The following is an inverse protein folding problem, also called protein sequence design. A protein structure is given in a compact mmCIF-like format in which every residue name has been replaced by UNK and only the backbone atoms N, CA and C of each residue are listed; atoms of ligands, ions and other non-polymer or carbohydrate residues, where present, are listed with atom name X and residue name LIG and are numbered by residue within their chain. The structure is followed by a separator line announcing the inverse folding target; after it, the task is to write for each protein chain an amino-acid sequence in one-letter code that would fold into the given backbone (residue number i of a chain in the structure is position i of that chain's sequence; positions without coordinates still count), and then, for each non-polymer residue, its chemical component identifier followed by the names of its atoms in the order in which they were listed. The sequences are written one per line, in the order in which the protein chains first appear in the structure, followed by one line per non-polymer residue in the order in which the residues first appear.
data_IF_433150804662
#
_entry.id   IF_433150804662
#
_cell.length_a   1.000
_cell.length_b   1.000
_cell.length_c   1.000
_cell.angle_alpha   90.00
_cell.angle_beta   90.00
_cell.angle_gamma   90.00
#
_symmetry.space_group_name_H-M   'P 1'
#
loop_
_entity.id
_entity.type
_entity.pdbx_description
1 polymer ?
#
# COMPACT_ATOMS: atom_id res chain seq x y z
N UNK A 1 7.26 21.26 5.93
CA UNK A 1 7.21 19.30 5.67
C UNK A 1 7.97 18.80 6.57
N UNK A 2 8.47 19.41 7.49
CA UNK A 2 9.69 19.21 8.46
C UNK A 2 9.03 19.82 9.86
N UNK A 3 8.13 20.03 10.36
CA UNK A 3 7.39 19.68 11.28
C UNK A 3 7.05 18.08 11.61
N UNK A 4 6.25 17.58 10.25
CA UNK A 4 5.37 16.40 10.51
C UNK A 4 6.56 15.50 10.68
N UNK A 5 7.61 15.31 10.10
CA UNK A 5 8.56 14.14 9.92
C UNK A 5 9.03 14.31 11.34
N UNK A 6 9.45 15.36 11.95
CA UNK A 6 10.00 14.87 13.20
C UNK A 6 8.71 14.66 14.12
N UNK A 7 7.68 15.14 14.32
CA UNK A 7 6.51 14.57 15.01
C UNK A 7 6.09 13.30 15.03
N UNK A 8 6.15 12.18 13.41
CA UNK A 8 5.96 11.30 13.38
C UNK A 8 7.29 10.28 14.04
N UNK A 9 8.94 10.74 13.83
CA UNK A 9 9.55 10.28 14.29
C UNK A 9 9.39 9.94 15.79
N UNK A 10 9.06 11.12 16.42
CA UNK A 10 9.01 11.24 17.69
C UNK A 10 7.91 10.54 18.20
N UNK A 11 6.41 10.30 17.84
CA UNK A 11 6.06 9.68 17.94
C UNK A 11 6.12 8.01 17.91
N UNK A 12 7.18 7.59 17.18
CA UNK A 12 7.78 5.78 16.37
C UNK A 12 8.82 5.79 17.44
N UNK A 13 9.60 6.48 18.01
CA UNK A 13 10.51 6.34 19.02
C UNK A 13 9.57 6.13 20.84
N UNK A 14 8.70 6.70 20.77
CA UNK A 14 8.17 6.79 21.62
C UNK A 14 7.29 5.00 21.93
N UNK A 15 6.85 5.05 20.73
CA UNK A 15 6.14 3.45 20.62
C UNK A 15 7.05 2.28 20.59
N UNK A 16 7.95 2.43 19.93
CA UNK A 16 9.12 1.40 20.03
C UNK A 16 9.21 1.15 21.68
N UNK A 17 9.81 2.17 22.62
CA UNK A 17 10.04 2.20 23.69
C UNK A 17 8.79 1.14 24.53
N UNK A 18 7.66 1.52 24.38
CA UNK A 18 6.30 1.31 24.85
C UNK A 18 5.92 -0.46 24.51
N UNK A 19 6.08 -0.62 23.13
CA UNK A 19 5.69 -1.82 22.66
C UNK A 19 7.12 -2.45 22.60
N UNK A 20 8.46 -2.05 22.97
CA UNK A 20 9.70 -2.91 23.06
C UNK A 20 9.83 -3.45 21.22
N UNK A 21 9.88 -2.23 20.73
CA UNK A 21 9.91 -2.77 19.26
C UNK A 21 10.71 -2.20 18.69
N UNK A 22 11.22 -1.99 17.24
CA UNK A 22 12.53 -1.78 17.26
C UNK A 22 12.20 -1.04 15.77
N UNK A 23 11.37 -0.56 15.35
CA UNK A 23 10.91 0.27 14.16
C UNK A 23 11.89 1.68 13.98
N UNK A 24 12.56 1.38 12.97
CA UNK A 24 13.70 2.41 12.44
C UNK A 24 13.34 3.73 11.40
N UNK A 25 12.46 3.19 10.56
CA UNK A 25 12.13 3.97 9.28
C UNK A 25 10.91 3.48 8.95
N UNK A 26 10.81 4.66 8.45
CA UNK A 26 9.06 5.20 7.76
C UNK A 26 9.44 4.87 5.85
N UNK A 27 9.10 3.98 5.32
CA UNK A 27 9.26 4.04 3.81
C UNK A 27 8.38 5.47 3.13
N UNK A 28 9.22 5.87 2.28
CA UNK A 28 8.95 6.85 1.53
C UNK A 28 7.68 7.24 0.75
N UNK A 29 7.05 6.41 0.51
CA UNK A 29 5.46 6.31 -0.05
C UNK A 29 4.61 6.55 1.13
N UNK A 30 5.02 5.97 2.04
CA UNK A 30 4.28 5.96 3.56
C UNK A 30 4.20 7.22 4.04
N UNK A 31 5.65 7.64 4.15
CA UNK A 31 5.54 9.37 4.45
C UNK A 31 5.18 10.11 3.77
N UNK A 32 5.09 10.07 2.13
CA UNK A 32 4.09 10.87 1.33
C UNK A 32 2.41 10.68 1.89
N UNK A 33 2.52 9.58 1.74
CA UNK A 33 0.55 9.48 2.16
C UNK A 33 0.45 10.38 3.78
N UNK A 34 1.63 10.07 4.91
CA UNK A 34 0.99 11.08 5.63
C UNK A 34 1.21 12.35 5.48
N UNK A 35 2.16 12.99 4.61
CA UNK A 35 2.23 14.39 4.17
C UNK A 35 0.97 14.98 3.41
N UNK A 36 0.27 14.24 2.48
CA UNK A 36 -0.53 14.50 1.64
C UNK A 36 -2.05 14.61 2.71
N UNK A 37 -2.15 14.15 3.88
CA UNK A 37 -3.64 13.97 4.40
C UNK A 37 -3.20 15.69 5.12
N UNK A 38 -4.60 15.85 5.38
CA UNK A 38 -5.22 17.07 6.33
C UNK A 38 -4.90 16.93 7.63
N UNK A 39 -4.69 16.16 8.01
CA UNK A 39 -4.91 15.74 9.33
C UNK A 39 -6.09 16.80 10.28
N UNK A 40 -7.25 16.51 10.14
CA UNK A 40 -8.33 17.42 10.91
C UNK A 40 -8.69 17.75 12.16
N UNK A 41 -8.36 16.25 12.85
CA UNK A 41 -7.88 15.87 14.23
C UNK A 41 -6.42 16.37 15.16
N UNK A 42 -5.61 17.31 14.16
CA UNK A 42 -4.87 17.60 14.33
C UNK A 42 -3.43 16.48 14.42
N UNK A 43 -2.78 17.06 16.05
CA UNK A 43 -1.61 16.55 16.40
C UNK A 43 -1.86 15.02 17.00
N UNK A 44 -2.69 14.60 17.83
CA UNK A 44 -3.77 13.56 18.12
C UNK A 44 -4.09 12.88 17.12
N UNK A 45 -4.45 12.96 16.30
CA UNK A 45 -5.18 12.50 15.01
C UNK A 45 -3.60 11.42 14.75
N UNK A 46 -2.89 11.85 14.48
CA UNK A 46 -1.84 11.52 13.65
C UNK A 46 -0.80 10.35 14.88
N UNK A 47 -0.91 10.98 16.16
CA UNK A 47 -0.46 10.20 17.26
C UNK A 47 -1.47 9.06 16.91
N UNK A 48 -2.60 9.18 17.12
CA UNK A 48 -3.24 7.17 17.47
C UNK A 48 -3.09 6.79 15.86
N UNK A 49 -2.60 7.12 14.94
CA UNK A 49 -2.53 6.61 13.75
C UNK A 49 -1.02 6.11 13.99
N UNK A 50 -0.08 6.59 14.06
CA UNK A 50 0.87 5.78 14.21
C UNK A 50 0.93 4.66 15.06
N UNK A 51 0.41 5.06 16.55
CA UNK A 51 -0.17 3.97 17.42
C UNK A 51 -0.27 2.23 17.18
N UNK A 52 -1.77 3.23 16.33
CA UNK A 52 -2.49 1.86 15.42
C UNK A 52 -1.35 0.79 14.48
N UNK A 53 -0.86 1.70 13.69
CA UNK A 53 0.64 1.36 12.68
C UNK A 53 1.52 0.21 13.80
N UNK A 54 2.00 1.19 14.53
CA UNK A 54 2.69 0.38 15.83
C UNK A 54 2.17 -1.08 15.99
N UNK A 55 0.80 -0.76 16.55
CA UNK A 55 0.22 -2.10 17.26
C UNK A 55 0.15 -3.24 16.08
N UNK A 56 0.15 -2.92 14.57
CA UNK A 56 -0.49 -3.76 13.94
C UNK A 56 1.12 -4.57 12.80
N UNK A 57 2.39 -3.86 13.32
CA UNK A 57 3.71 -4.17 12.96
C UNK A 57 3.81 -5.26 13.85
N UNK A 58 4.55 -6.61 13.46
CA UNK A 58 4.43 -8.12 14.28
C UNK A 58 6.42 -8.21 14.12
N UNK A 59 6.91 -7.84 12.67
CA UNK A 59 8.44 -8.09 12.77
C UNK A 59 9.21 -7.02 12.11
N UNK A 60 8.59 -6.01 11.22
CA UNK A 60 9.32 -5.46 10.34
C UNK A 60 10.04 -3.93 10.80
N UNK A 61 11.73 -3.97 10.85
CA UNK A 61 12.12 -2.62 10.91
C UNK A 61 11.35 -1.23 10.40
N UNK A 62 10.50 -1.82 10.06
CA UNK A 62 10.01 -0.56 8.95
C UNK A 62 8.37 -0.42 9.00
N UNK A 63 7.85 0.95 8.67
CA UNK A 63 7.00 0.94 8.31
C UNK A 63 6.62 1.59 6.86
N UNK A 64 5.78 0.55 6.11
CA UNK A 64 5.12 0.21 4.67
C UNK A 64 3.82 1.37 4.81
N UNK A 65 3.55 0.94 3.24
CA UNK A 65 2.08 1.57 3.25
C UNK A 65 1.06 0.35 3.80
N UNK A 66 1.34 -0.75 3.80
CA UNK A 66 0.38 -1.82 4.09
C UNK A 66 0.41 -1.56 5.63
N UNK A 67 1.19 -1.19 6.17
CA UNK A 67 0.50 -1.13 8.39
C UNK A 67 -0.15 -0.10 7.91
N UNK A 68 0.06 1.05 7.32
CA UNK A 68 -0.96 2.62 7.57
C UNK A 68 -2.63 1.64 7.58
N UNK A 69 -3.10 2.77 8.28
CA UNK A 69 -4.89 2.74 8.14
C UNK A 69 -5.46 2.66 6.93
N UNK A 70 -6.44 1.67 6.74
CA UNK A 70 -7.44 1.62 5.29
C UNK A 70 -7.82 3.10 4.92
N UNK A 71 -8.29 3.93 5.64
CA UNK A 71 -8.02 5.44 5.42
C UNK A 71 -7.57 5.98 4.63
N UNK A 72 -6.05 5.90 5.27
CA UNK A 72 -4.83 6.41 4.22
C UNK A 72 -4.43 5.88 3.07
N UNK A 73 -4.22 4.44 3.22
CA UNK A 73 -4.16 3.88 1.96
C UNK A 73 -5.25 3.80 0.52
N UNK A 74 -6.11 4.43 1.39
CA UNK A 74 -7.23 5.06 0.03
C UNK A 74 -7.01 6.06 -0.53
N UNK A 75 -6.46 7.07 0.02
CA UNK A 75 -6.32 8.41 -0.86
C UNK A 75 -4.60 8.15 -1.62
N UNK A 76 -4.24 6.91 -1.51
CA UNK A 76 -2.89 6.26 -2.41
C UNK A 76 -3.89 5.11 -3.50
N UNK A 77 -3.75 5.98 -5.34
CA UNK A 77 -4.72 5.32 -6.14
C UNK A 77 -4.33 4.10 -5.88
N UNK A 78 -2.89 3.93 -6.16
CA UNK A 78 -2.04 1.87 -5.82
C UNK A 78 -2.40 1.18 -4.71
N UNK A 79 -2.99 1.72 -3.82
CA UNK A 79 -2.95 0.65 -2.62
C UNK A 79 -4.36 1.03 -2.21
N UNK A 80 -5.11 1.14 -2.83
CA UNK A 80 -6.74 0.24 -2.53
C UNK A 80 -6.72 -1.01 -2.46
N UNK A 81 -7.13 -1.57 -1.08
CA UNK A 81 -7.22 -2.84 -0.90
C UNK A 81 -8.75 -3.08 -1.99
N UNK A 82 -8.56 -4.22 -2.89
CA UNK A 82 -9.93 -4.25 -3.61
C UNK A 82 -10.63 -4.62 -3.22
N UNK A 83 -10.53 -4.74 -1.95
CA UNK A 83 -12.21 -5.62 -0.95
C UNK A 83 -13.32 -4.56 -1.20
N UNK A 84 -13.30 -3.06 -1.50
CA UNK A 84 -14.07 -2.33 -1.42
C UNK A 84 -14.60 -1.55 -3.06
N UNK A 85 -14.14 -1.91 -3.96
CA UNK A 85 -14.88 -2.29 -5.32
C UNK A 85 -15.58 -3.54 -5.16
N UNK A 86 -16.67 -3.55 -4.33
CA UNK A 86 -18.12 -3.96 -4.27
C UNK A 86 -18.73 -3.47 -5.44
N UNK A 87 -19.38 -4.05 -6.48
CA UNK A 87 -20.27 -3.64 -7.46
C UNK A 87 -20.81 -2.41 -6.70
N UNK A 88 -20.83 -1.42 -7.25
CA UNK A 88 -21.46 -0.11 -6.93
C UNK A 88 -23.28 -0.70 -7.01
N UNK A 89 -23.51 -1.97 -7.55
CA UNK A 89 -24.93 -2.71 -7.50
C UNK A 89 -25.11 -3.81 -6.40
N UNK A 90 -24.18 -4.25 -5.24
CA UNK A 90 -24.16 -4.94 -4.32
C UNK A 90 -24.33 -6.60 -5.07
N UNK A 91 -24.29 -6.81 -5.93
CA UNK A 91 -24.30 -7.84 -6.86
C UNK A 91 -22.98 -8.48 -6.52
N UNK A 92 -22.86 -10.09 -6.15
CA UNK A 92 -22.31 -10.80 -5.69
C UNK A 92 -21.70 -11.57 -6.95
N UNK A 93 -19.83 -10.54 -7.01
CA UNK A 93 -18.99 -11.36 -8.30
C UNK A 93 -18.79 -12.59 -8.10
N UNK A 94 -18.56 -13.19 -9.24
CA UNK A 94 -18.04 -14.29 -9.40
C UNK A 94 -16.78 -14.38 -8.91
N UNK A 95 -16.15 -15.83 -8.34
CA UNK A 95 -14.68 -16.16 -7.98
C UNK A 95 -13.78 -15.81 -9.63
N UNK A 96 -14.26 -16.00 -10.26
CA UNK A 96 -13.29 -15.60 -11.96
C UNK A 96 -13.40 -14.04 -11.96
N UNK A 97 -14.23 -13.07 -11.42
CA UNK A 97 -14.01 -11.59 -11.52
C UNK A 97 -12.98 -11.37 -10.94
N UNK A 98 -12.92 -11.91 -9.80
CA UNK A 98 -12.43 -11.65 -8.37
C UNK A 98 -10.83 -12.35 -8.60
N UNK A 99 -10.07 -13.01 -9.64
CA UNK A 99 -9.16 -13.42 -10.06
C UNK A 99 -8.78 -12.31 -11.14
N UNK A 100 -9.45 -12.11 -12.09
CA UNK A 100 -9.23 -11.11 -13.24
C UNK A 100 -8.88 -10.17 -12.45
N UNK A 101 -9.19 -9.17 -11.57
CA UNK A 101 -9.08 -8.38 -11.05
C UNK A 101 -7.72 -8.38 -10.24
N UNK A 102 -7.48 -9.43 -9.76
CA UNK A 102 -5.81 -9.41 -8.92
C UNK A 102 -4.71 -9.73 -9.91
N UNK A 103 -5.35 -10.12 -10.98
CA UNK A 103 -4.15 -10.60 -11.98
C UNK A 103 -3.87 -9.64 -12.88
N UNK A 104 -4.96 -8.66 -13.31
CA UNK A 104 -4.63 -7.51 -13.80
C UNK A 104 -4.09 -6.25 -12.94
N UNK A 105 -4.13 -6.48 -11.34
CA UNK A 105 -3.35 -5.78 -10.30
C UNK A 105 -2.28 -6.04 -10.29
N UNK A 106 -1.71 -7.37 -9.93
CA UNK A 106 -0.27 -7.98 -10.19
C UNK A 106 0.31 -7.63 -11.30
N UNK A 107 -0.07 -7.59 -12.20
CA UNK A 107 0.71 -7.23 -13.44
C UNK A 107 1.08 -5.72 -14.09
N UNK A 108 0.50 -4.70 -13.78
CA UNK A 108 0.03 -3.27 -13.57
C UNK A 108 1.11 -2.91 -12.72
N UNK A 109 1.47 -3.57 -11.50
CA UNK A 109 2.01 -3.32 -9.95
C UNK A 109 3.78 -3.62 -10.35
N UNK A 110 3.90 -4.57 -10.99
CA UNK A 110 4.83 -5.60 -11.47
C UNK A 110 5.45 -4.91 -12.93
N UNK A 111 4.74 -4.09 -13.30
CA UNK A 111 4.96 -3.65 -14.75
C UNK A 111 5.91 -2.28 -14.56
N UNK A 112 4.78 -1.39 -13.43
CA UNK A 112 5.08 0.25 -12.77
C UNK A 112 6.57 -0.41 -12.04
N UNK A 113 7.28 -1.37 -11.38
CA UNK A 113 7.98 -1.54 -10.79
C UNK A 113 9.52 -1.44 -11.55
N UNK A 114 9.00 -2.06 -12.66
CA UNK A 114 10.09 -2.43 -13.92
C UNK A 114 9.88 -1.59 -15.11
N UNK A 115 9.90 -0.36 -14.96
CA UNK A 115 9.74 0.77 -16.13
C UNK A 115 8.98 0.52 -17.39
N UNK A 116 7.88 -0.30 -17.01
CA UNK A 116 7.23 -1.18 -18.55
C UNK A 116 8.07 -2.21 -18.84
N UNK A 117 9.38 -2.59 -18.41
CA UNK A 117 9.78 -3.66 -19.13
C UNK A 117 9.16 -5.22 -19.18
N UNK A 118 8.78 -5.02 -20.55
CA UNK A 118 7.89 -6.72 -20.42
C UNK A 118 8.30 -7.94 -20.24
N UNK A 119 9.92 -8.19 -20.25
CA UNK A 119 10.47 -9.60 -20.70
C UNK A 119 11.14 -9.72 -18.90
N UNK A 120 11.49 -8.21 -18.13
CA UNK A 120 11.97 -8.25 -16.90
C UNK A 120 10.56 -8.63 -15.96
N UNK A 121 9.40 -7.99 -16.40
CA UNK A 121 7.99 -8.26 -15.24
C UNK A 121 7.69 -9.89 -15.83
N UNK A 122 7.49 -10.27 -16.70
CA UNK A 122 7.25 -11.65 -16.81
C UNK A 122 8.14 -12.38 -16.04
N UNK A 123 9.41 -12.42 -16.22
CA UNK A 123 10.09 -13.32 -15.43
C UNK A 123 9.57 -12.63 -14.03
N UNK A 124 9.51 -12.14 -13.22
CA UNK A 124 8.91 -11.75 -12.01
C UNK A 124 7.85 -12.46 -11.79
N UNK A 125 6.75 -12.27 -12.69
CA UNK A 125 5.83 -12.52 -12.88
C UNK A 125 5.83 -14.09 -13.14
N UNK A 126 6.37 -14.88 -13.26
CA UNK A 126 6.81 -16.63 -13.14
C UNK A 126 5.90 -16.74 -14.73
N UNK A 127 5.83 -15.87 -15.72
CA UNK A 127 4.78 -16.63 -16.85
C UNK A 127 5.98 -15.89 -17.40
N UNK A 128 5.07 -16.60 -18.89
CA UNK A 128 5.81 -16.44 -20.73
C UNK A 128 5.43 -14.93 -21.00
N UNK A 129 6.68 -14.39 -21.52
CA UNK A 129 6.65 -13.34 -22.11
C UNK A 129 5.03 -12.96 -23.07
N UNK A 130 5.37 -14.00 -24.19
CA UNK A 130 3.75 -14.07 -24.68
C UNK A 130 2.29 -13.89 -23.60
N UNK A 131 2.53 -14.88 -22.92
CA UNK A 131 1.37 -14.97 -21.70
C UNK A 131 1.22 -13.40 -21.27
N UNK A 132 2.00 -13.03 -20.99
CA UNK A 132 1.87 -11.68 -20.45
C UNK A 132 1.20 -10.66 -21.71
N UNK A 133 2.18 -10.45 -22.69
CA UNK A 133 1.67 -9.73 -23.83
C UNK A 133 0.10 -10.24 -24.13
N UNK A 134 -0.37 -11.28 -23.96
CA UNK A 134 -1.92 -11.75 -24.35
C UNK A 134 -2.46 -10.83 -23.24
N UNK A 135 -2.32 -11.32 -21.90
CA UNK A 135 -3.18 -10.51 -21.26
C UNK A 135 -2.98 -9.12 -20.84
N UNK A 136 -2.18 -8.60 -21.56
CA UNK A 136 -1.98 -6.69 -21.41
C UNK A 136 -3.06 -6.65 -22.52
N UNK A 137 -3.42 -7.54 -23.58
CA UNK A 137 -4.11 -7.38 -24.89
C UNK A 137 -5.62 -7.27 -24.74
N UNK A 138 -5.87 -8.40 -23.97
CA UNK A 138 -7.16 -9.05 -23.03
C UNK A 138 -7.17 -8.13 -21.87
N UNK A 139 -6.70 -7.54 -21.08
CA UNK A 139 -6.95 -6.09 -20.09
C UNK A 139 -7.22 -5.24 -20.59
N UNK A 140 -6.93 -4.61 -21.97
CA UNK A 140 -6.47 -3.24 -22.72
C UNK A 140 -5.40 -2.42 -21.56
N UNK A 141 -4.15 -3.13 -21.61
CA UNK A 141 -3.00 -2.49 -20.14
C UNK A 141 -1.78 -2.32 -21.26
#
# INVERSE_FOLDING_TARGET
MEDLLSLTQSFIDKYNDLFQMNVKVINEDAMHLLQQHTWPGNVRELEHTIEGTMNLITNEEFISIDNLPARLRKMYPDHQPLLEKGSKDGSPRTLKEKMSDMEKFYIQQTLKENNHNVSRTAKILGISRQSLQYRLRKYDL
#
